data_IF_564595764886
#
_entry.id   IF_564595764886
#
_cell.length_a   1.000
_cell.length_b   1.000
_cell.length_c   1.000
_cell.angle_alpha   90.00
_cell.angle_beta   90.00
_cell.angle_gamma   90.00
#
_symmetry.space_group_name_H-M   'P 1'
#
loop_
_entity.id
_entity.type
_entity.pdbx_description
1 polymer ?
#
# COMPACT_ATOMS: atom_id res chain seq x y z
N UNK A 1 -6.85 -55.87 47.01
CA UNK A 1 -6.15 -54.60 47.45
C UNK A 1 -5.09 -54.86 46.38
N UNK A 2 -4.41 -56.07 46.17
CA UNK A 2 -2.89 -56.11 45.27
C UNK A 2 -3.76 -55.71 43.70
N UNK A 3 -4.49 -56.54 43.27
CA UNK A 3 -4.70 -55.80 41.77
C UNK A 3 -4.59 -54.43 41.43
N UNK A 4 -5.91 -53.81 42.56
CA UNK A 4 -5.70 -52.15 42.28
C UNK A 4 -4.31 -51.39 41.72
N UNK A 5 -3.82 -51.68 43.75
CA UNK A 5 -2.34 -51.13 43.63
C UNK A 5 -1.20 -51.61 42.12
N UNK A 6 -1.11 -52.73 41.45
CA UNK A 6 -0.62 -53.32 40.59
C UNK A 6 -1.34 -52.33 39.01
N UNK A 7 -2.17 -51.98 38.52
CA UNK A 7 -3.00 -51.10 37.90
C UNK A 7 -2.51 -49.71 37.99
N UNK A 8 -2.40 -48.91 39.40
CA UNK A 8 -1.94 -47.90 39.37
C UNK A 8 -0.93 -47.38 39.28
N UNK A 9 0.22 -48.77 39.16
CA UNK A 9 2.12 -48.28 39.15
C UNK A 9 2.33 -48.34 37.63
N UNK A 10 1.38 -49.25 37.24
CA UNK A 10 0.93 -49.52 35.37
C UNK A 10 0.83 -48.61 34.72
N UNK A 11 -0.38 -47.60 35.18
CA UNK A 11 -0.70 -46.24 34.84
C UNK A 11 0.02 -45.16 34.82
N UNK A 12 0.77 -44.79 36.02
CA UNK A 12 1.89 -43.83 36.43
C UNK A 12 3.75 -44.44 36.01
N UNK A 13 3.64 -45.54 35.26
CA UNK A 13 4.70 -45.89 34.58
C UNK A 13 4.36 -45.05 32.76
N UNK A 14 3.31 -45.60 32.00
CA UNK A 14 3.05 -45.41 31.13
C UNK A 14 2.65 -43.74 30.71
N UNK A 15 2.05 -42.87 31.76
CA UNK A 15 2.10 -41.30 31.73
C UNK A 15 3.34 -41.02 31.77
N UNK A 16 4.23 -41.62 32.52
CA UNK A 16 5.73 -40.96 32.50
C UNK A 16 6.25 -41.33 31.63
N UNK A 17 6.39 -42.27 30.61
CA UNK A 17 6.94 -42.48 29.35
C UNK A 17 6.56 -41.55 28.19
N UNK A 18 4.82 -41.72 28.34
CA UNK A 18 4.22 -40.75 27.17
C UNK A 18 4.47 -39.55 27.55
N UNK A 19 4.75 -38.97 28.98
CA UNK A 19 5.61 -37.07 28.93
C UNK A 19 7.17 -37.48 28.68
N UNK A 20 7.91 -38.57 28.07
CA UNK A 20 8.82 -38.62 27.82
C UNK A 20 8.98 -38.44 26.62
N UNK A 21 7.81 -39.63 25.95
CA UNK A 21 7.88 -39.07 24.57
C UNK A 21 7.54 -37.78 24.10
N UNK A 22 7.02 -37.08 24.68
CA UNK A 22 6.09 -35.96 24.07
C UNK A 22 7.46 -34.96 24.43
N UNK A 23 8.50 -35.01 25.10
CA UNK A 23 9.53 -34.03 25.88
C UNK A 23 10.47 -34.34 25.09
N UNK A 24 10.12 -35.25 24.06
CA UNK A 24 11.75 -36.07 23.61
C UNK A 24 11.18 -34.59 21.89
N UNK A 25 9.52 -35.58 21.70
CA UNK A 25 9.66 -35.07 20.47
C UNK A 25 9.27 -33.47 20.38
N UNK A 26 9.17 -32.76 21.28
CA UNK A 26 9.10 -31.07 21.72
C UNK A 26 10.70 -30.87 21.51
N UNK A 27 12.00 -31.70 21.95
CA UNK A 27 12.98 -31.29 21.93
C UNK A 27 13.50 -31.64 20.44
N UNK A 28 13.51 -32.18 19.81
CA UNK A 28 13.40 -32.69 18.02
C UNK A 28 13.17 -31.77 17.54
N UNK A 29 11.71 -31.29 18.18
CA UNK A 29 11.02 -30.18 16.99
C UNK A 29 11.50 -28.82 17.03
N UNK A 30 12.00 -28.50 18.59
CA UNK A 30 13.34 -27.43 18.79
C UNK A 30 13.93 -27.56 17.97
N UNK A 31 15.15 -28.49 18.03
CA UNK A 31 15.85 -28.73 17.36
C UNK A 31 16.37 -28.54 16.05
N UNK A 32 14.94 -29.17 14.90
CA UNK A 32 14.86 -29.11 13.97
C UNK A 32 14.50 -27.62 13.26
N UNK A 33 13.48 -26.95 14.08
CA UNK A 33 13.12 -25.51 13.81
C UNK A 33 13.75 -24.61 13.88
N UNK A 34 15.49 -24.84 15.12
CA UNK A 34 16.23 -23.42 14.89
C UNK A 34 17.35 -24.18 13.96
N UNK A 35 17.30 -25.57 13.30
CA UNK A 35 18.31 -25.77 12.47
C UNK A 35 17.70 -24.86 11.44
N UNK A 36 16.63 -25.48 11.19
CA UNK A 36 16.35 -24.79 9.70
C UNK A 36 16.28 -23.58 9.97
N UNK A 37 15.76 -22.49 10.85
CA UNK A 37 15.94 -21.28 10.93
C UNK A 37 17.23 -20.46 10.44
N UNK A 38 18.57 -21.16 11.24
CA UNK A 38 19.66 -21.05 11.02
C UNK A 38 20.29 -21.01 9.42
N UNK A 39 19.68 -22.19 8.74
CA UNK A 39 20.13 -22.74 7.24
C UNK A 39 19.15 -21.53 6.39
N UNK A 40 18.00 -20.95 7.01
CA UNK A 40 17.61 -19.93 5.99
C UNK A 40 18.16 -18.73 6.07
N UNK A 41 18.27 -18.23 7.37
CA UNK A 41 19.29 -16.98 7.82
C UNK A 41 20.70 -17.06 7.34
N UNK A 42 21.56 -18.26 7.05
CA UNK A 42 22.99 -18.56 6.36
C UNK A 42 22.51 -18.08 5.04
N UNK A 43 21.45 -18.82 4.61
CA UNK A 43 21.42 -18.77 3.14
C UNK A 43 20.46 -17.30 2.38
N UNK A 44 19.83 -16.48 3.08
CA UNK A 44 19.58 -15.12 2.97
C UNK A 44 20.72 -14.02 3.08
N UNK A 45 22.20 -14.36 4.22
CA UNK A 45 23.20 -14.00 4.21
C UNK A 45 23.82 -14.56 2.95
N UNK A 46 24.37 -15.33 2.84
CA UNK A 46 25.20 -15.54 1.41
C UNK A 46 24.54 -15.67 0.47
N UNK A 47 23.41 -15.40 0.19
CA UNK A 47 22.66 -14.82 -1.20
C UNK A 47 22.52 -13.59 -1.06
N UNK A 48 23.65 -13.04 -0.29
CA UNK A 48 23.19 -11.36 -0.28
C UNK A 48 21.83 -11.29 -1.05
N UNK A 49 21.08 -10.83 0.28
CA UNK A 49 20.21 -10.07 0.10
C UNK A 49 20.39 -8.88 0.05
N UNK A 50 20.95 -8.11 -1.25
CA UNK A 50 20.61 -6.82 -2.16
C UNK A 50 19.05 -6.71 -1.65
N UNK A 51 18.84 -5.80 -1.21
CA UNK A 51 17.24 -5.20 -1.08
C UNK A 51 16.98 -5.08 -2.12
N UNK A 52 15.92 -6.41 -2.38
CA UNK A 52 15.43 -6.84 -3.86
C UNK A 52 15.35 -5.12 -4.61
N UNK A 53 16.64 -5.67 -5.99
CA UNK A 53 16.52 -4.54 -6.95
C UNK A 53 15.75 -4.01 -7.52
N UNK A 54 14.91 -2.77 -6.71
CA UNK A 54 13.29 -2.12 -7.50
C UNK A 54 13.51 -2.34 -8.87
N UNK A 55 12.91 -3.29 -9.72
CA UNK A 55 13.00 -2.88 -11.09
C UNK A 55 12.82 -1.98 -11.68
N UNK A 56 12.21 -0.59 -11.00
CA UNK A 56 11.71 0.62 -11.64
C UNK A 56 13.25 1.37 -11.74
N UNK A 57 14.36 0.77 -10.82
CA UNK A 57 15.59 1.16 -10.99
C UNK A 57 16.15 1.53 -12.62
N UNK A 58 15.76 0.28 -13.25
CA UNK A 58 16.10 -0.24 -14.93
C UNK A 58 14.99 0.52 -15.93
N UNK A 59 14.23 1.39 -15.64
CA UNK A 59 13.38 2.13 -16.36
C UNK A 59 13.93 2.99 -16.71
N UNK A 60 13.58 3.06 -18.10
CA UNK A 60 14.86 4.08 -19.34
C UNK A 60 14.73 5.71 -19.03
N UNK A 61 13.55 6.02 -18.35
CA UNK A 61 13.54 7.04 -17.66
C UNK A 61 14.56 7.52 -16.57
N UNK A 62 15.08 6.70 -16.06
CA UNK A 62 16.29 6.77 -14.99
C UNK A 62 18.18 6.28 -15.72
N UNK A 63 17.93 5.61 -17.10
CA UNK A 63 19.15 5.11 -17.65
C UNK A 63 20.44 5.60 -17.29
N UNK A 64 20.31 7.30 -17.05
CA UNK A 64 21.61 8.25 -16.56
C UNK A 64 21.44 8.78 -14.96
N UNK A 65 20.97 7.97 -14.18
CA UNK A 65 20.33 8.89 -13.22
C UNK A 65 20.96 7.80 -11.93
N UNK A 66 22.34 8.12 -11.01
CA UNK A 66 22.60 7.69 -9.94
C UNK A 66 22.01 7.72 -8.90
N UNK A 67 21.58 8.65 -8.51
CA UNK A 67 20.20 8.88 -7.32
C UNK A 67 19.18 7.70 -7.04
N UNK A 68 18.76 7.06 -8.48
CA UNK A 68 17.89 6.15 -8.21
C UNK A 68 17.71 5.25 -7.24
N UNK A 69 18.67 4.29 -7.44
CA UNK A 69 19.16 3.40 -6.37
C UNK A 69 18.89 3.96 -5.51
N UNK A 70 19.46 5.23 -4.40
CA UNK A 70 19.15 5.75 -3.12
C UNK A 70 17.72 6.09 -3.15
N UNK A 71 17.09 6.64 -4.20
CA UNK A 71 15.72 7.03 -4.14
C UNK A 71 14.71 6.21 -3.52
N UNK A 72 15.07 4.78 -4.45
CA UNK A 72 14.07 3.52 -4.55
C UNK A 72 14.09 3.14 -2.93
N UNK A 73 15.53 2.59 -2.46
CA UNK A 73 15.75 2.31 -0.60
C UNK A 73 15.20 3.52 0.11
N UNK A 74 14.88 4.93 -0.08
CA UNK A 74 14.47 5.53 1.01
C UNK A 74 12.71 5.42 0.29
N UNK A 75 11.97 5.25 -0.71
CA UNK A 75 10.77 5.20 -1.03
C UNK A 75 10.61 3.78 0.17
N UNK A 76 11.04 2.23 0.11
CA UNK A 76 10.89 1.33 0.69
C UNK A 76 10.75 1.72 2.23
N UNK A 77 11.68 2.63 2.81
CA UNK A 77 11.57 2.86 4.39
C UNK A 77 10.91 3.99 4.45
N UNK A 78 9.90 4.99 3.85
CA UNK A 78 9.04 5.82 3.88
C UNK A 78 7.57 4.69 3.69
N UNK A 79 8.05 3.70 3.27
CA UNK A 79 6.62 3.31 3.12
C UNK A 79 5.98 2.54 4.04
N UNK A 80 5.97 2.74 5.47
CA UNK A 80 5.11 2.73 6.64
C UNK A 80 3.58 3.05 6.49
N UNK A 81 2.93 2.79 6.49
CA UNK A 81 1.50 3.65 6.55
C UNK A 81 0.72 3.52 7.70
N UNK A 82 -0.09 4.20 8.30
CA UNK A 82 -0.78 4.36 9.42
C UNK A 82 -2.56 4.39 9.27
N UNK A 83 -3.40 3.99 9.64
CA UNK A 83 -4.48 4.13 9.97
C UNK A 83 -5.34 5.55 9.56
N UNK A 84 -5.78 5.81 8.98
CA UNK A 84 -6.34 7.00 9.29
C UNK A 84 -7.71 7.07 9.32
N UNK A 85 -8.87 7.67 9.98
CA UNK A 85 -10.22 7.19 10.02
C UNK A 85 -10.67 7.76 8.73
N UNK A 86 -11.99 7.33 8.03
CA UNK A 86 -12.50 7.45 6.99
C UNK A 86 -11.86 7.36 5.37
N UNK A 87 -10.25 7.53 5.58
CA UNK A 87 -9.81 7.46 4.03
C UNK A 87 -9.04 6.30 4.52
N UNK A 88 -8.85 5.26 5.68
CA UNK A 88 -8.17 3.98 6.05
C UNK A 88 -6.29 4.18 6.12
N UNK A 89 -5.85 4.84 5.47
CA UNK A 89 -4.36 4.67 5.75
C UNK A 89 -3.38 6.77 5.05
N UNK A 90 -2.99 6.81 5.44
CA UNK A 90 -1.75 7.68 5.19
C UNK A 90 -0.29 7.22 5.22
N UNK A 91 0.75 7.84 4.86
CA UNK A 91 2.16 7.70 4.72
C UNK A 91 2.67 8.43 6.45
N UNK A 92 3.33 7.51 7.54
CA UNK A 92 3.97 8.29 8.31
C UNK A 92 5.13 9.03 8.02
N UNK A 93 5.86 9.98 8.75
CA UNK A 93 6.45 10.98 9.01
C UNK A 93 7.88 9.81 8.50
N UNK A 94 8.66 10.62 7.84
CA UNK A 94 10.02 10.58 6.90
C UNK A 94 10.82 11.39 6.74
N UNK A 95 12.29 11.56 7.11
CA UNK A 95 12.88 12.34 6.47
C UNK A 95 14.60 11.95 6.28
N UNK A 96 14.11 11.67 4.30
CA UNK A 96 15.40 11.31 3.88
C UNK A 96 16.15 12.45 3.01
N UNK A 97 16.93 11.97 1.98
CA UNK A 97 17.51 12.79 0.98
C UNK A 97 16.85 13.37 -0.05
N UNK A 98 16.15 12.46 -0.42
CA UNK A 98 14.88 12.47 -1.38
C UNK A 98 13.93 12.83 -1.26
N UNK A 99 13.05 12.03 -0.12
CA UNK A 99 12.05 11.79 -0.06
C UNK A 99 11.58 12.54 1.70
N UNK A 100 10.65 13.67 1.78
CA UNK A 100 10.51 14.08 2.67
C UNK A 100 8.67 13.86 3.15
N UNK A 101 8.38 13.18 4.54
CA UNK A 101 7.08 13.34 4.52
C UNK A 101 6.91 13.65 6.23
N UNK A 102 5.61 15.50 6.09
CA UNK A 102 5.96 15.75 7.58
C UNK A 102 5.21 14.84 8.66
N UNK A 103 4.84 15.87 9.99
CA UNK A 103 4.41 14.72 10.93
C UNK A 103 2.68 14.51 10.49
N UNK A 104 2.29 15.22 9.41
CA UNK A 104 0.79 15.23 9.45
C UNK A 104 0.87 13.87 8.12
N UNK A 105 1.34 13.28 8.02
CA UNK A 105 1.92 12.37 6.53
C UNK A 105 1.81 12.97 4.98
N UNK A 106 1.81 14.16 5.30
CA UNK A 106 2.18 14.95 3.87
C UNK A 106 3.25 14.93 3.33
N UNK A 107 3.77 14.38 1.69
CA UNK A 107 4.85 14.48 1.02
C UNK A 107 5.02 15.94 1.02
N UNK A 108 6.10 16.42 1.33
CA UNK A 108 6.57 18.13 0.98
C UNK A 108 6.73 18.30 0.03
N UNK A 109 6.18 19.44 -0.17
CA UNK A 109 6.17 20.58 -1.62
C UNK A 109 7.72 21.33 -1.34
N UNK A 110 8.26 21.21 -2.48
CA UNK A 110 9.78 22.23 -2.26
C UNK A 110 9.03 23.16 -3.24
N UNK A 111 9.27 24.52 -2.55
CA UNK A 111 9.65 25.56 -3.48
C UNK A 111 10.33 26.37 -3.21
N UNK A 112 10.69 27.45 -4.06
CA UNK A 112 11.06 28.88 -3.64
C UNK A 112 10.35 29.62 -2.66
N UNK A 113 11.30 30.36 -1.65
CA UNK A 113 10.49 30.87 -0.84
C UNK A 113 10.13 32.17 -1.35
N UNK A 114 8.76 32.36 -1.23
CA UNK A 114 7.52 32.87 -1.17
C UNK A 114 7.79 34.53 -1.60
N UNK A 115 7.83 35.16 -2.66
CA UNK A 115 8.19 36.71 -2.91
C UNK A 115 6.96 37.03 -3.09
N UNK A 116 6.52 38.13 -1.83
CA UNK A 116 5.57 39.78 -1.94
C UNK A 116 4.73 39.07 -0.67
N UNK A 117 4.21 40.80 -0.60
CA UNK A 117 3.07 40.92 0.61
C UNK A 117 2.30 40.22 0.14
N UNK A 118 1.53 39.87 1.57
CA UNK A 118 0.18 39.21 1.46
C UNK A 118 0.22 37.75 1.54
N UNK A 119 -1.32 37.89 1.73
CA UNK A 119 -1.87 36.13 1.95
C UNK A 119 -1.26 34.93 0.54
N UNK A 120 -0.99 33.97 0.38
CA UNK A 120 -0.54 33.24 -0.34
C UNK A 120 -1.46 32.32 -0.96
N UNK A 121 -2.32 32.42 -2.04
CA UNK A 121 -3.43 31.63 -2.93
C UNK A 121 -2.77 30.37 -2.09
N UNK A 122 -3.81 29.78 -1.71
CA UNK A 122 -3.69 28.21 -0.93
C UNK A 122 -4.20 27.37 -2.06
N UNK A 123 -3.14 26.25 -2.31
CA UNK A 123 -3.55 25.28 -3.70
C UNK A 123 -3.16 23.60 -2.76
N UNK A 124 -4.85 23.21 -2.76
CA UNK A 124 -4.79 21.90 -2.30
C UNK A 124 -4.87 21.07 -3.54
N UNK A 125 -3.59 19.95 -3.65
CA UNK A 125 -3.46 19.01 -4.73
C UNK A 125 -4.16 17.17 -3.95
N UNK A 126 -4.98 17.05 -4.52
CA UNK A 126 -5.39 15.10 -4.28
C UNK A 126 -5.16 14.65 -5.68
N UNK A 127 -4.60 13.10 -5.29
CA UNK A 127 -4.36 12.21 -5.84
C UNK A 127 -3.52 11.45 -5.69
N UNK A 128 -3.52 10.29 -6.24
CA UNK A 128 -3.15 8.77 -6.27
C UNK A 128 -1.44 9.28 -6.07
N UNK A 129 -0.95 7.56 -6.47
CA UNK A 129 1.23 7.99 -5.84
C UNK A 129 1.51 8.75 -7.26
N UNK A 130 0.86 9.30 -8.40
CA UNK A 130 1.64 9.75 -9.19
C UNK A 130 1.57 10.93 -8.35
N UNK A 131 0.87 12.00 -8.43
CA UNK A 131 0.82 13.18 -7.36
C UNK A 131 1.87 12.94 -6.01
N UNK A 132 1.13 12.02 -5.66
CA UNK A 132 2.20 11.85 -4.44
C UNK A 132 3.73 11.88 -4.99
N UNK A 133 3.70 11.29 -5.92
CA UNK A 133 5.39 12.03 -6.90
C UNK A 133 6.31 10.53 -6.27
N UNK A 134 5.64 9.03 -6.62
CA UNK A 134 6.07 7.54 -6.90
C UNK A 134 6.93 8.15 -7.91
N UNK A 135 8.42 7.83 -7.59
CA UNK A 135 9.39 7.66 -8.77
C UNK A 135 10.31 9.30 -8.94
N UNK A 136 9.70 9.74 -8.30
CA UNK A 136 10.29 11.74 -8.33
C UNK A 136 10.77 11.95 -7.37
N UNK A 137 11.81 13.05 -7.01
CA UNK A 137 12.76 13.30 -5.84
C UNK A 137 11.85 14.55 -5.34
N UNK A 138 11.88 15.12 -3.89
CA UNK A 138 10.54 16.01 -3.44
C UNK A 138 10.48 17.14 -4.23
N UNK A 139 11.83 17.78 -5.07
CA UNK A 139 11.90 18.95 -5.87
C UNK A 139 11.00 18.09 -7.22
N UNK A 140 10.98 17.33 -7.15
CA UNK A 140 10.42 16.91 -8.93
C UNK A 140 9.16 16.67 -8.53
N UNK A 141 8.23 16.81 -7.55
CA UNK A 141 6.82 15.86 -7.58
C UNK A 141 5.66 17.12 -8.09
N UNK A 142 4.93 16.36 -9.42
CA UNK A 142 3.85 17.77 -9.20
C UNK A 142 3.60 18.68 -8.69
N UNK A 143 3.23 18.68 -7.58
CA UNK A 143 3.13 19.47 -6.90
C UNK A 143 4.15 20.75 -6.73
N UNK A 144 5.45 19.97 -6.65
CA UNK A 144 6.74 21.42 -6.28
C UNK A 144 6.45 21.84 -7.59
N UNK A 145 7.12 21.42 -9.05
CA UNK A 145 6.96 21.94 -9.86
C UNK A 145 6.03 23.03 -10.06
N UNK A 146 4.59 22.25 -9.87
CA UNK A 146 3.68 23.58 -10.30
C UNK A 146 3.96 24.79 -9.16
N UNK A 147 4.37 24.61 -7.69
CA UNK A 147 4.97 25.56 -7.41
C UNK A 147 5.75 26.13 -7.28
N UNK A 148 6.74 26.16 -8.20
CA UNK A 148 8.19 26.52 -8.76
C UNK A 148 7.83 27.55 -10.38
N UNK A 149 6.56 26.74 -11.06
CA UNK A 149 6.17 27.25 -11.52
C UNK A 149 4.83 28.92 -11.90
N UNK A 150 4.38 28.64 -10.80
CA UNK A 150 3.43 29.34 -10.13
C UNK A 150 4.80 30.59 -9.72
N UNK A 151 5.82 30.51 -8.79
CA UNK A 151 6.81 31.29 -8.44
C UNK A 151 7.36 32.18 -9.20
N UNK A 152 8.09 31.60 -10.58
CA UNK A 152 8.31 31.90 -11.81
C UNK A 152 7.40 33.16 -12.11
N UNK A 153 6.19 32.69 -12.14
CA UNK A 153 5.34 33.71 -12.97
C UNK A 153 5.09 35.08 -12.40
N UNK A 154 6.11 34.69 -10.54
CA UNK A 154 5.48 36.01 -9.65
C UNK A 154 4.27 35.73 -9.08
N UNK A 155 3.82 34.45 -9.12
CA UNK A 155 2.70 34.20 -7.95
C UNK A 155 3.51 33.71 -7.16
N UNK A 156 2.33 34.58 -5.61
CA UNK A 156 2.80 34.15 -4.30
C UNK A 156 1.61 32.89 -3.98
N UNK A 157 2.10 31.61 -3.92
CA UNK A 157 1.51 30.28 -3.74
C UNK A 157 1.78 29.25 -2.67
N UNK A 158 0.96 28.74 -2.08
CA UNK A 158 1.16 28.02 -1.29
C UNK A 158 0.38 26.32 -2.01
N UNK A 159 1.25 25.48 -2.27
CA UNK A 159 1.06 24.19 -3.11
C UNK A 159 0.88 23.22 -2.06
N UNK A 160 -0.11 21.97 -1.39
CA UNK A 160 0.01 21.31 -0.20
C UNK A 160 -0.28 19.84 -1.21
N UNK A 161 0.61 18.84 -0.93
CA UNK A 161 0.05 17.70 -1.38
C UNK A 161 -0.18 16.60 -0.76
N UNK A 162 -1.56 16.61 -1.11
CA UNK A 162 -2.87 15.68 -0.30
C UNK A 162 -2.45 14.06 -0.86
N UNK A 163 -1.71 14.02 -2.14
CA UNK A 163 -1.78 12.71 -2.32
C UNK A 163 -1.01 11.29 -1.77
N UNK A 164 -1.64 10.58 -2.01
CA UNK A 164 -1.40 9.61 -1.42
C UNK A 164 -1.32 7.88 -2.19
N UNK A 165 -0.51 7.04 -2.31
CA UNK A 165 0.05 5.98 -3.13
C UNK A 165 -2.05 5.02 -3.00
N UNK A 166 -2.26 4.58 -4.15
CA UNK A 166 -3.73 3.81 -3.75
C UNK A 166 -4.92 4.28 -3.76
N UNK A 167 -5.06 5.94 -3.53
CA UNK A 167 -5.97 6.22 -3.09
C UNK A 167 -7.07 6.45 -4.37
N UNK A 168 -8.22 6.24 -4.25
CA UNK A 168 -9.33 6.43 -5.58
C UNK A 168 -9.90 7.97 -5.36
N UNK A 169 -10.96 8.60 -6.08
CA UNK A 169 -11.32 9.53 -5.70
C UNK A 169 -12.43 9.73 -5.19
N UNK A 170 -12.71 8.85 -4.52
CA UNK A 170 -14.02 9.05 -3.90
C UNK A 170 -13.07 8.92 -2.27
N UNK A 171 -11.72 8.78 -2.16
CA UNK A 171 -10.95 8.93 -0.84
C UNK A 171 -10.00 10.20 -0.99
N UNK A 172 -10.17 10.71 -1.71
CA UNK A 172 -9.95 12.17 -1.97
C UNK A 172 -10.74 13.13 -1.79
N UNK A 173 -11.77 13.03 -2.29
CA UNK A 173 -13.02 13.61 -1.57
C UNK A 173 -13.58 13.87 -0.10
N UNK A 174 -13.18 12.70 0.14
CA UNK A 174 -13.22 12.17 1.70
C UNK A 174 -12.26 12.97 2.19
N UNK A 175 -11.28 13.12 1.97
CA UNK A 175 -10.13 13.44 2.55
C UNK A 175 -9.83 15.61 2.50
N UNK A 176 -10.74 15.95 1.37
CA UNK A 176 -10.68 17.37 1.09
C UNK A 176 -12.53 17.80 2.03
N UNK A 177 -13.18 17.09 2.22
CA UNK A 177 -14.10 17.11 2.78
C UNK A 177 -13.91 16.96 4.93
N UNK A 178 -13.04 16.34 5.13
CA UNK A 178 -12.01 16.50 6.29
C UNK A 178 -11.05 17.67 6.59
N UNK A 179 -11.07 18.52 5.30
CA UNK A 179 -10.13 19.30 5.34
C UNK A 179 -10.96 20.74 5.82
N UNK A 180 -12.01 20.80 5.12
CA UNK A 180 -12.99 22.01 4.82
C UNK A 180 -13.63 21.87 6.46
N UNK A 181 -13.83 20.41 6.57
CA UNK A 181 -14.20 20.28 8.25
C UNK A 181 -13.95 21.01 9.13
N UNK A 182 -12.34 20.86 9.38
CA UNK A 182 -11.74 21.64 10.56
C UNK A 182 -10.88 23.30 9.76
N UNK A 183 -11.99 23.40 8.86
CA UNK A 183 -11.69 24.97 8.96
C UNK A 183 -10.06 25.66 7.71
N UNK A 184 -9.54 24.56 6.91
CA UNK A 184 -9.39 24.79 6.35
C UNK A 184 -10.09 25.56 4.18
N UNK A 185 -9.13 26.70 3.99
CA UNK A 185 -9.99 27.01 3.05
C UNK A 185 -9.14 27.43 1.82
N UNK A 186 -8.98 26.15 1.24
CA UNK A 186 -8.23 26.99 0.13
C UNK A 186 -8.57 27.51 -1.30
N UNK A 187 -7.77 28.32 -1.98
CA UNK A 187 -8.89 28.81 -3.09
C UNK A 187 -8.57 28.45 -4.34
N UNK A 188 -7.85 26.88 -4.51
CA UNK A 188 -8.13 26.27 -5.57
C UNK A 188 -7.69 24.73 -5.13
N UNK A 189 -8.48 23.70 -5.83
CA UNK A 189 -8.26 22.07 -5.46
C UNK A 189 -8.22 21.36 -6.27
N UNK A 190 -7.20 21.08 -7.06
CA UNK A 190 -6.82 20.28 -7.86
C UNK A 190 -6.85 18.60 -7.85
N UNK A 191 -7.32 18.28 -8.17
CA UNK A 191 -7.48 16.47 -8.77
C UNK A 191 -6.26 15.87 -10.09
N UNK A 192 -5.77 15.07 -9.68
CA UNK A 192 -5.31 14.14 -10.65
C UNK A 192 -4.95 12.41 -10.08
N UNK A 193 -6.16 12.08 -10.98
CA UNK A 193 -6.66 10.91 -10.15
C UNK A 193 -6.79 9.97 -11.39
N UNK A 194 -8.18 8.61 -11.24
CA UNK A 194 -8.41 7.88 -12.38
C UNK A 194 -7.64 6.56 -12.81
N UNK A 195 -6.61 6.49 -12.71
CA UNK A 195 -5.97 4.74 -12.80
C UNK A 195 -6.43 4.04 -11.81
N UNK A 196 -6.54 4.97 -10.34
CA UNK A 196 -6.50 3.59 -8.81
C UNK A 196 -8.09 3.55 -8.87
N UNK A 197 -8.92 4.41 -9.69
CA UNK A 197 -10.10 4.24 -9.63
C UNK A 197 -10.82 2.72 -10.47
N UNK A 198 -10.00 2.95 -11.79
CA UNK A 198 -10.25 1.69 -12.52
C UNK A 198 -9.66 0.14 -12.00
N UNK A 199 -8.58 0.44 -11.65
CA UNK A 199 -7.85 -0.50 -11.27
C UNK A 199 -8.51 -1.04 -9.84
N UNK A 200 -8.76 -0.40 -8.54
CA UNK A 200 -9.65 -0.82 -7.55
C UNK A 200 -10.74 -1.72 -8.12
N UNK A 201 -11.71 -0.62 -9.04
CA UNK A 201 -12.68 -1.38 -9.37
C UNK A 201 -12.50 -2.58 -9.92
N UNK A 202 -11.62 -2.76 -10.45
CA UNK A 202 -11.14 -4.04 -11.22
C UNK A 202 -11.14 -5.18 -10.17
N UNK A 203 -10.22 -4.77 -9.01
CA UNK A 203 -9.82 -5.96 -7.99
C UNK A 203 -10.82 -5.78 -6.97
N UNK A 204 -11.63 -5.20 -6.90
CA UNK A 204 -12.49 -4.71 -5.80
C UNK A 204 -13.98 -5.32 -6.51
N UNK A 205 -14.05 -5.47 -7.54
CA UNK A 205 -15.55 -5.77 -8.49
C UNK A 205 -16.95 -4.54 -7.62
N UNK A 206 -15.82 -3.79 -7.58
CA UNK A 206 -17.23 -2.47 -7.07
C UNK A 206 -16.07 -1.09 -7.15
N UNK A 207 -17.01 -0.35 -8.74
CA UNK A 207 -16.25 1.48 -8.47
C UNK A 207 -16.62 2.13 -7.21
N UNK A 208 -15.87 2.56 -7.50
CA UNK A 208 -15.42 3.84 -6.59
C UNK A 208 -15.05 3.32 -4.78
N UNK A 209 -14.37 2.21 -5.03
CA UNK A 209 -14.63 1.32 -3.61
C UNK A 209 -12.84 1.73 -3.69
N UNK A 210 -12.31 1.56 -2.46
CA UNK A 210 -11.03 1.70 -1.74
C UNK A 210 -10.41 0.60 -2.55
N UNK A 211 -8.81 0.31 -2.59
CA UNK A 211 -7.98 -0.63 -2.93
C UNK A 211 -7.90 -1.48 -1.44
N UNK A 212 -7.94 -2.97 -1.75
CA UNK A 212 -8.49 -3.77 -0.45
C UNK A 212 -9.33 -3.97 0.37
N UNK A 213 -10.36 -3.02 0.16
CA UNK A 213 -11.59 -3.21 0.58
C UNK A 213 -12.51 -4.60 1.10
N UNK A 214 -12.71 -5.21 -0.14
CA UNK A 214 -12.79 -6.55 0.46
C UNK A 214 -12.41 -7.48 1.60
N UNK A 215 -10.88 -7.14 1.88
CA UNK A 215 -10.54 -7.88 2.81
C UNK A 215 -10.51 -7.05 4.37
N UNK A 216 -10.88 -5.68 4.13
CA UNK A 216 -11.31 -4.65 5.73
C UNK A 216 -12.92 -5.03 6.18
N UNK A 217 -13.29 -5.73 4.99
CA UNK A 217 -14.83 -6.22 4.91
C UNK A 217 -14.90 -7.26 6.07
N UNK A 218 -13.79 -8.68 5.39
CA UNK A 218 -13.77 -9.72 5.91
C UNK A 218 -12.85 -9.67 7.89
N UNK A 219 -12.17 -8.65 7.69
CA UNK A 219 -11.67 -8.28 8.90
C UNK A 219 -12.26 -7.42 9.92
N UNK A 220 -12.82 -6.37 9.25
CA UNK A 220 -14.75 -6.20 9.98
C UNK A 220 -15.28 -7.27 10.57
N UNK A 221 -15.72 -8.46 9.89
CA UNK A 221 -16.53 -9.27 9.62
C UNK A 221 -16.02 -10.64 10.88
N UNK A 222 -14.86 -10.72 10.79
CA UNK A 222 -13.82 -11.35 11.85
C UNK A 222 -13.51 -10.76 13.37
N UNK A 223 -13.85 -9.44 13.72
CA UNK A 223 -13.69 -8.85 14.83
C UNK A 223 -14.80 -9.18 15.65
N UNK A 224 -16.27 -9.86 15.39
CA UNK A 224 -17.03 -10.38 15.83
C UNK A 224 -17.06 -11.49 16.26
N UNK A 225 -16.14 -12.48 15.93
CA UNK A 225 -15.91 -13.69 16.02
C UNK A 225 -14.47 -14.05 16.93
N UNK A 226 -14.25 -14.23 18.08
CA UNK A 226 -13.27 -14.67 19.20
C UNK A 226 -12.90 -16.13 18.80
N UNK A 227 -13.64 -16.92 17.84
CA UNK A 227 -12.92 -18.51 17.82
C UNK A 227 -11.91 -18.37 16.44
N UNK A 228 -12.81 -17.73 15.69
CA UNK A 228 -11.79 -16.97 14.34
C UNK A 228 -10.72 -16.53 14.42
N UNK A 229 -11.15 -15.62 15.20
CA UNK A 229 -9.50 -14.80 15.49
C UNK A 229 -8.24 -15.85 16.27
N UNK A 230 -8.78 -16.29 17.02
CA UNK A 230 -8.07 -17.01 17.92
C UNK A 230 -7.03 -18.08 16.55
N UNK A 231 -7.90 -18.76 15.94
CA UNK A 231 -7.62 -19.62 15.00
C UNK A 231 -6.67 -18.72 13.79
N UNK A 232 -7.15 -17.49 13.74
CA UNK A 232 -6.01 -16.90 12.78
C UNK A 232 -4.63 -16.77 13.40
N UNK A 233 -4.97 -15.95 14.48
CA UNK A 233 -3.53 -15.92 15.03
C UNK A 233 -2.91 -17.23 15.09
N UNK A 234 -2.95 -18.15 16.09
CA UNK A 234 -2.83 -19.73 15.68
C UNK A 234 -1.99 -19.62 14.33
N UNK A 235 -2.51 -19.80 13.36
CA UNK A 235 -2.00 -19.67 11.77
C UNK A 235 -1.54 -18.82 11.71
N UNK A 236 -1.09 -17.58 11.77
CA UNK A 236 -0.27 -16.10 12.10
C UNK A 236 1.34 -17.29 12.67
N UNK A 237 1.12 -17.72 13.60
CA UNK A 237 2.64 -17.93 14.25
C UNK A 237 3.20 -18.92 13.80
N UNK A 238 2.02 -19.90 13.58
CA UNK A 238 2.93 -21.47 12.62
C UNK A 238 3.08 -21.15 10.70
N UNK A 239 2.68 -20.15 10.56
CA UNK A 239 3.58 -19.89 8.93
C UNK A 239 4.92 -18.83 9.32
N UNK A 240 5.01 -18.35 10.63
CA UNK A 240 6.71 -18.13 10.61
C UNK A 240 7.04 -19.16 11.57
N UNK A 241 7.19 -20.36 11.44
CA UNK A 241 7.99 -21.48 11.88
C UNK A 241 8.33 -21.74 10.61
N UNK A 242 10.24 -21.88 10.65
CA UNK A 242 10.97 -22.04 9.44
C UNK A 242 10.52 -23.55 9.15
N UNK A 243 9.91 -24.60 9.65
CA UNK A 243 9.71 -25.63 9.22
C UNK A 243 8.50 -25.50 8.50
N UNK A 244 7.21 -24.99 8.73
CA UNK A 244 6.52 -24.45 8.00
C UNK A 244 6.52 -23.64 6.60
N UNK A 245 7.57 -23.02 6.88
CA UNK A 245 8.40 -22.12 5.41
C UNK A 245 9.13 -23.25 4.53
N UNK A 246 9.59 -24.13 4.94
CA UNK A 246 10.12 -25.33 4.41
C UNK A 246 9.64 -25.99 3.35
N UNK A 247 8.57 -26.98 4.50
CA UNK A 247 7.35 -27.37 3.43
C UNK A 247 6.35 -26.79 2.42
N UNK A 248 5.99 -25.38 2.67
CA UNK A 248 5.38 -24.71 1.73
C UNK A 248 6.36 -23.98 0.89
N UNK A 249 7.68 -24.22 0.71
CA UNK A 249 8.40 -24.12 -0.77
C UNK A 249 8.63 -25.38 -1.20
N UNK A 250 8.73 -26.16 -0.46
CA UNK A 250 9.01 -27.76 -1.26
C UNK A 250 7.62 -28.07 -2.22
N UNK A 251 5.95 -28.10 -1.72
CA UNK A 251 5.01 -28.02 -2.07
C UNK A 251 4.63 -26.89 -3.03
N UNK A 252 5.50 -25.59 -3.43
CA UNK A 252 5.65 -24.98 -4.51
C UNK A 252 6.45 -25.45 -5.37
N UNK A 253 7.52 -26.53 -5.06
CA UNK A 253 8.08 -26.12 -6.06
C UNK A 253 7.93 -27.63 -6.73
N UNK A 254 6.81 -28.50 -6.34
CA UNK A 254 6.12 -30.31 -6.41
C UNK A 254 4.84 -29.02 -8.03
N UNK A 255 4.55 -27.65 -7.49
CA UNK A 255 3.48 -27.68 -8.20
C UNK A 255 2.36 -27.49 -7.78
N UNK A 256 1.71 -27.55 -6.22
CA UNK A 256 0.87 -27.44 -5.32
C UNK A 256 0.80 -26.25 -5.02
N UNK A 257 -0.01 -25.78 -5.94
CA UNK A 257 -0.88 -24.22 -5.35
C UNK A 257 -1.45 -24.33 -4.56
N UNK A 258 -1.58 -24.33 -3.10
CA UNK A 258 -2.66 -23.82 -2.04
C UNK A 258 -3.59 -23.01 -2.91
N UNK A 259 -4.75 -23.34 -2.93
CA UNK A 259 -5.77 -22.70 -3.51
C UNK A 259 -6.17 -21.33 -1.71
N UNK A 260 -5.59 -20.38 -1.30
CA UNK A 260 -5.81 -19.75 -0.70
C UNK A 260 -6.66 -19.03 -1.47
N UNK A 261 -8.07 -19.31 -1.19
CA UNK A 261 -9.36 -18.50 -1.65
C UNK A 261 -9.18 -17.12 -1.62
N UNK A 262 -8.17 -16.64 -2.92
CA UNK A 262 -8.27 -15.00 -2.97
C UNK A 262 -9.56 -14.98 -3.07
N UNK A 263 -10.30 -14.72 -1.85
CA UNK A 263 -11.65 -14.53 -1.97
C UNK A 263 -11.95 -13.48 -3.04
N UNK A 264 -11.79 -13.64 -4.09
CA UNK A 264 -12.73 -12.74 -5.68
C UNK A 264 -13.85 -12.43 -5.04
N UNK A 265 -14.34 -11.17 -4.86
CA UNK A 265 -16.09 -10.62 -4.98
C UNK A 265 -16.56 -11.92 -5.88
N UNK A 266 -17.64 -12.72 -5.23
CA UNK A 266 -18.30 -12.95 -6.42
C UNK A 266 -19.45 -11.96 -6.85
N UNK A 267 -19.94 -11.58 -8.14
CA UNK A 267 -20.01 -10.26 -8.85
C UNK A 267 -19.77 -10.06 -10.29
N UNK A 268 -20.56 -9.79 -10.60
CA UNK A 268 -20.08 -8.88 -12.31
C UNK A 268 -19.20 -7.62 -12.15
N UNK A 269 -17.74 -8.08 -12.83
CA UNK A 269 -16.73 -7.15 -13.04
C UNK A 269 -17.27 -5.67 -13.06
N UNK A 270 -17.02 -4.35 -12.57
CA UNK A 270 -17.40 -3.26 -13.46
C UNK A 270 -16.90 -3.04 -14.52
N UNK A 271 -17.93 -2.40 -15.27
CA UNK A 271 -16.99 -2.06 -16.46
C UNK A 271 -16.98 -0.25 -16.58
N UNK A 272 -16.33 0.16 -17.85
CA UNK A 272 -15.83 1.69 -17.81
C UNK A 272 -16.97 2.56 -17.79
N UNK A 273 -18.28 1.83 -17.89
CA UNK A 273 -19.16 2.68 -17.33
C UNK A 273 -19.71 3.34 -15.81
N UNK A 274 -19.44 2.35 -15.08
CA UNK A 274 -19.45 1.91 -13.84
C UNK A 274 -18.49 2.64 -12.92
N UNK A 275 -17.50 2.94 -13.69
CA UNK A 275 -16.11 3.84 -13.53
C UNK A 275 -16.45 5.51 -12.82
N UNK A 276 -16.98 5.72 -14.40
CA UNK A 276 -16.95 6.62 -15.15
C UNK A 276 -18.58 7.75 -14.46
N UNK A 277 -19.18 6.64 -13.88
CA UNK A 277 -20.34 6.95 -13.12
C UNK A 277 -20.15 7.09 -11.39
N UNK A 278 -18.98 6.36 -10.99
CA UNK A 278 -18.77 6.64 -9.80
C UNK A 278 -17.91 8.05 -9.69
N UNK A 279 -16.86 8.28 -10.62
CA UNK A 279 -16.00 9.54 -10.42
C UNK A 279 -16.36 10.45 -11.17
N UNK A 280 -18.03 10.58 -11.67
CA UNK A 280 -18.82 11.72 -12.27
C UNK A 280 -19.53 11.81 -10.87
N UNK A 281 -20.02 11.04 -10.22
CA UNK A 281 -20.76 11.71 -9.03
C UNK A 281 -19.38 12.47 -7.88
N UNK A 282 -18.56 11.66 -7.85
CA UNK A 282 -17.61 12.68 -6.84
C UNK A 282 -17.09 13.74 -7.99
N UNK A 283 -17.60 14.27 -8.91
CA UNK A 283 -17.23 15.58 -9.59
C UNK A 283 -18.60 16.43 -9.20
N UNK A 284 -19.78 15.66 -9.15
CA UNK A 284 -20.73 16.73 -8.78
C UNK A 284 -20.89 17.14 -7.27
N UNK A 285 -20.07 16.43 -6.69
CA UNK A 285 -20.12 16.65 -5.21
C UNK A 285 -18.71 17.61 -5.20
N UNK A 286 -17.58 17.10 -6.04
CA UNK A 286 -15.97 18.54 -5.64
C UNK A 286 -17.20 19.84 -6.56
N UNK A 287 -18.16 19.80 -7.16
CA UNK A 287 -18.30 21.31 -7.75
C UNK A 287 -19.74 21.89 -6.87
N UNK A 288 -20.34 20.76 -6.01
CA UNK A 288 -21.55 22.07 -4.68
C UNK A 288 -20.05 22.18 -3.81
N UNK A 289 -19.60 21.54 -3.20
CA UNK A 289 -18.41 22.42 -2.33
C UNK A 289 -17.13 23.52 -2.72
N UNK A 290 -17.32 23.33 -4.02
CA UNK A 290 -16.79 24.25 -4.77
C UNK A 290 -17.63 26.20 -4.65
N UNK A 291 -18.92 25.52 -4.99
CA UNK A 291 -19.57 26.52 -4.89
C UNK A 291 -20.00 27.13 -3.62
N UNK A 292 -19.91 25.80 -2.73
CA UNK A 292 -20.23 26.94 -1.38
C UNK A 292 -18.89 27.35 -0.46
N UNK A 293 -17.55 26.86 -0.77
CA UNK A 293 -16.95 26.94 -0.16
C UNK A 293 -15.68 28.21 -0.92
N UNK A 294 -16.26 28.61 -1.87
CA UNK A 294 -15.71 29.63 -2.96
C UNK A 294 -14.15 29.27 -2.90
N UNK A 295 -14.00 28.11 -3.82
CA UNK A 295 -12.59 27.75 -3.95
C UNK A 295 -12.68 27.17 -6.08
N UNK A 296 -11.72 27.28 -6.25
CA UNK A 296 -11.93 26.62 -7.64
C UNK A 296 -11.39 25.59 -8.01
N UNK A 297 -12.03 24.08 -8.21
CA UNK A 297 -11.73 23.05 -8.82
C UNK A 297 -11.36 22.71 -9.92
N UNK A 298 -10.22 21.87 -10.34
CA UNK A 298 -9.47 21.61 -11.33
C UNK A 298 -9.70 19.78 -11.04
N UNK A 299 -9.82 19.28 -12.41
CA UNK A 299 -10.16 17.66 -12.19
C UNK A 299 -9.37 17.37 -13.21
N UNK A 300 -8.12 16.28 -13.71
CA UNK A 300 -7.51 15.67 -14.23
C UNK A 300 -7.40 14.16 -14.56
N UNK A 301 -8.08 13.85 -15.08
CA UNK A 301 -7.71 12.12 -15.48
C UNK A 301 -6.00 12.02 -16.23
N UNK A 302 -5.52 11.39 -14.63
CA UNK A 302 -4.26 10.85 -15.22
C UNK A 302 -3.79 9.82 -16.62
N UNK A 303 -3.35 10.36 -17.30
CA UNK A 303 -3.15 9.51 -18.38
C UNK A 303 -1.84 8.40 -18.20
N UNK A 304 -2.14 7.07 -18.81
CA UNK A 304 -2.09 5.80 -18.68
C UNK A 304 -0.48 5.28 -19.99
N UNK A 305 -0.29 4.30 -19.76
CA UNK A 305 1.03 3.62 -20.60
C UNK A 305 0.04 3.82 -22.09
N UNK A 306 -0.97 3.62 -22.03
CA UNK A 306 -2.06 2.78 -23.05
C UNK A 306 -2.35 4.32 -23.97
N UNK A 307 -2.22 5.58 -23.17
CA UNK A 307 -2.40 6.62 -24.27
C UNK A 307 -1.40 7.23 -24.94
N UNK A 308 -0.55 6.55 -24.47
CA UNK A 308 1.10 7.14 -25.22
C UNK A 308 1.12 6.82 -26.54
N UNK A 309 1.50 7.66 -27.35
CA UNK A 309 1.50 7.10 -28.74
C UNK A 309 3.62 6.62 -29.09
N UNK A 310 3.97 7.12 -28.66
CA UNK A 310 5.82 7.18 -28.84
C UNK A 310 6.29 6.32 -27.42
N UNK A 311 6.37 5.10 -27.55
CA UNK A 311 6.41 4.36 -26.60
C UNK A 311 8.21 3.48 -26.91
N UNK A 312 9.14 3.87 -25.23
CA UNK A 312 10.55 3.14 -25.81
C UNK A 312 10.31 1.98 -25.33
N UNK A 313 11.54 0.79 -25.56
CA UNK A 313 11.58 -0.29 -25.22
C UNK A 313 10.99 -0.90 -23.87
N UNK A 314 11.31 -0.20 -22.73
CA UNK A 314 11.01 -0.77 -21.74
C UNK A 314 9.42 -0.30 -21.52
N UNK A 315 8.93 0.61 -21.75
CA UNK A 315 7.55 0.92 -21.97
C UNK A 315 6.45 0.05 -22.39
N UNK A 316 7.23 -0.34 -23.83
CA UNK A 316 6.20 -1.71 -24.60
C UNK A 316 6.54 -2.70 -23.80
N UNK A 317 7.58 -3.19 -23.49
CA UNK A 317 7.49 -4.48 -22.08
C UNK A 317 6.43 -4.60 -21.22
N UNK A 318 6.55 -3.39 -20.37
CA UNK A 318 5.29 -2.84 -19.31
C UNK A 318 3.92 -2.92 -19.66
N UNK A 319 3.41 -2.56 -20.86
CA UNK A 319 2.42 -2.45 -21.86
C UNK A 319 1.80 -3.56 -22.14
N UNK A 320 2.46 -4.47 -22.30
CA UNK A 320 2.62 -5.98 -22.68
C UNK A 320 2.06 -6.92 -21.44
N UNK A 321 2.62 -6.38 -20.32
CA UNK A 321 2.48 -7.01 -19.39
C UNK A 321 0.86 -6.68 -18.37
N UNK A 322 0.94 -5.13 -18.78
CA UNK A 322 -0.63 -4.76 -18.67
C UNK A 322 -1.79 -5.03 -19.45
N UNK A 323 -1.43 -5.38 -20.34
CA UNK A 323 -3.22 -5.92 -21.43
C UNK A 323 -4.18 -6.39 -20.95
N UNK A 324 -3.94 -7.33 -19.71
CA UNK A 324 -5.22 -7.65 -18.92
C UNK A 324 -5.67 -7.19 -18.23
N UNK A 325 -5.33 -6.06 -18.04
CA UNK A 325 -6.20 -4.38 -17.82
C UNK A 325 -6.29 -3.38 -18.85
N UNK A 326 -6.14 -3.54 -19.50
CA UNK A 326 -6.38 -2.55 -21.30
C UNK A 326 -8.54 -2.97 -20.86
#
# INVERSE_FOLDING_TARGET
MEATIGKLVDTGRWIKDAWLLVGVAVLLFCFLEGSLSLALFIKGRIAGSEPAHDWRVRADAYSDRSWVSEYYREFRSSDAVYWRPYVYWRRGPYQGKYITVDSSGLRRTTAPQPQGAGRPLKIFMFGGSALWGTGARDAFTIPSILATELHNRGLHAEVVNFGESGYVSTQEVVALLLRLQRGDRPDVVIFYDGVNDTYSAYQQHAAGWPQNEFNRVKEFKLSGDLLRMRAMALRELTTRLATVRALGALLRSAGIRSTVDSGAASGRRPGSEDVLAAYSGNLELLKALSEHYHFKCLSYWQPTIFQKVSLTGYERAERQKAQPFE
#
